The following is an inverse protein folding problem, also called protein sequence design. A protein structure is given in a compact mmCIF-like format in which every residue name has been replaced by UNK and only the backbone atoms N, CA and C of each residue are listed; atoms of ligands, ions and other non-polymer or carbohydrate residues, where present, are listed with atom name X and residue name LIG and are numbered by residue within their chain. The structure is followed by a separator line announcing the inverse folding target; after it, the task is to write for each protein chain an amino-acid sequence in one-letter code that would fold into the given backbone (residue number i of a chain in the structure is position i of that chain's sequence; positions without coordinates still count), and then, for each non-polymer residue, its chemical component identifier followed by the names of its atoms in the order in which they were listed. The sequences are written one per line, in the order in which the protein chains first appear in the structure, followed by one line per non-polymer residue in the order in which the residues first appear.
data_IF_143956664365
#
_entry.id   IF_143956664365
#
_cell.length_a   1.000
_cell.length_b   1.000
_cell.length_c   1.000
_cell.angle_alpha   90.00
_cell.angle_beta   90.00
_cell.angle_gamma   90.00
#
_symmetry.space_group_name_H-M   'P 1'
#
loop_
_entity.id
_entity.type
_entity.pdbx_description
1 polymer ?
#
# COMPACT_ATOMS: atom_id res chain seq x y z
N UNK A 1 -20.70 -0.84 -7.20
CA UNK A 1 -21.08 -1.36 -6.24
C UNK A 1 -19.52 -1.33 -6.01
N UNK A 2 -19.27 -1.43 -3.98
CA UNK A 2 -18.06 -1.39 -3.75
C UNK A 2 -18.26 -3.04 -3.61
N UNK A 3 -17.39 -4.00 -4.20
CA UNK A 3 -17.89 -5.22 -4.06
C UNK A 3 -16.68 -5.43 -2.56
N UNK A 4 -16.69 -6.25 -1.20
CA UNK A 4 -16.25 -6.36 -0.49
C UNK A 4 -15.27 -7.19 -0.61
N UNK A 5 -14.15 -6.71 -0.24
CA UNK A 5 -13.15 -7.94 -0.41
C UNK A 5 -13.09 -9.15 0.39
N UNK A 6 -13.07 -10.18 -0.64
CA UNK A 6 -13.06 -11.75 0.22
C UNK A 6 -11.78 -11.93 0.92
N UNK A 7 -11.83 -11.81 1.86
CA UNK A 7 -10.27 -12.04 2.29
C UNK A 7 -10.12 -13.55 2.64
N UNK A 8 -11.18 -14.31 2.63
CA UNK A 8 -10.76 -15.95 2.35
C UNK A 8 -10.33 -16.47 1.24
N UNK A 9 -11.03 -15.62 -0.31
CA UNK A 9 -11.41 -16.04 -1.20
C UNK A 9 -9.12 -15.32 -1.48
N UNK A 10 -8.97 -14.26 -1.03
CA UNK A 10 -7.56 -13.65 -1.42
C UNK A 10 -6.69 -14.92 -0.77
N UNK A 11 -6.76 -15.16 0.75
CA UNK A 11 -5.75 -16.14 1.18
C UNK A 11 -6.02 -17.26 0.55
N UNK A 12 -7.11 -18.03 -0.28
CA UNK A 12 -6.87 -19.15 -1.37
C UNK A 12 -5.86 -18.95 -2.38
N UNK A 13 -6.00 -17.64 -3.30
CA UNK A 13 -5.28 -16.96 -4.04
C UNK A 13 -3.94 -17.35 -4.10
N UNK A 14 -3.47 -16.37 -2.76
CA UNK A 14 -2.58 -16.46 -2.05
C UNK A 14 -1.70 -17.64 -1.59
N UNK A 15 -2.38 -18.81 -1.38
CA UNK A 15 -1.99 -20.04 -1.31
C UNK A 15 -1.09 -20.51 -2.63
N UNK A 16 -2.26 -20.65 -3.30
CA UNK A 16 -2.30 -21.36 -4.58
C UNK A 16 -1.15 -20.79 -5.27
N UNK A 17 -0.99 -19.32 -5.57
CA UNK A 17 -0.06 -18.80 -6.07
C UNK A 17 1.25 -19.04 -5.25
N UNK A 18 1.23 -18.55 -4.04
CA UNK A 18 2.68 -19.05 -3.13
C UNK A 18 2.97 -20.47 -3.66
N UNK A 19 2.63 -21.50 -3.56
CA UNK A 19 2.98 -22.89 -4.30
C UNK A 19 3.45 -23.17 -5.17
N UNK A 20 3.08 -21.99 -6.46
CA UNK A 20 3.36 -22.28 -7.78
C UNK A 20 4.85 -21.07 -8.00
N UNK A 21 4.94 -20.37 -7.22
CA UNK A 21 6.05 -19.70 -7.07
C UNK A 21 6.97 -20.31 -5.86
N UNK A 22 7.09 -21.34 -5.06
CA UNK A 22 7.74 -22.11 -4.66
C UNK A 22 8.38 -22.79 -5.73
N UNK A 23 7.41 -23.85 -6.73
CA UNK A 23 7.68 -24.29 -8.04
C UNK A 23 8.59 -23.81 -9.06
N UNK A 24 8.61 -22.38 -8.93
CA UNK A 24 9.12 -22.16 -10.33
C UNK A 24 10.27 -20.82 -10.26
N UNK A 25 10.99 -20.41 -10.22
CA UNK A 25 11.38 -18.84 -9.90
C UNK A 25 11.24 -18.40 -11.15
N UNK A 26 10.79 -18.84 -12.62
CA UNK A 26 10.43 -17.96 -13.77
C UNK A 26 9.08 -17.71 -13.23
N UNK A 27 8.09 -18.52 -13.33
CA UNK A 27 6.32 -17.85 -12.49
C UNK A 27 6.65 -16.72 -11.71
N UNK A 28 7.60 -17.16 -10.51
CA UNK A 28 7.59 -16.31 -9.45
C UNK A 28 8.17 -14.63 -9.86
N UNK A 29 9.17 -14.45 -10.88
CA UNK A 29 9.19 -13.48 -11.54
C UNK A 29 8.03 -13.12 -12.05
N UNK A 30 8.06 -13.41 -12.94
CA UNK A 30 6.77 -13.09 -13.74
C UNK A 30 5.60 -12.75 -13.15
N UNK A 31 5.53 -13.30 -12.52
CA UNK A 31 4.28 -12.89 -11.08
C UNK A 31 4.31 -11.89 -10.17
N UNK A 32 5.34 -11.38 -9.69
CA UNK A 32 5.68 -10.20 -9.50
C UNK A 32 5.73 -9.24 -10.20
N UNK A 33 6.27 -9.36 -11.54
CA UNK A 33 6.41 -8.22 -12.81
C UNK A 33 5.18 -7.87 -12.86
N UNK A 34 4.36 -8.69 -13.44
CA UNK A 34 2.97 -8.52 -13.38
C UNK A 34 2.22 -7.71 -12.07
N UNK A 35 2.49 -8.21 -11.15
CA UNK A 35 1.91 -7.25 -10.20
C UNK A 35 2.08 -6.12 -9.94
N UNK A 36 3.63 -5.63 -10.41
CA UNK A 36 4.14 -3.85 -10.15
C UNK A 36 3.53 -3.23 -11.26
N UNK A 37 3.84 -4.24 -12.77
CA UNK A 37 3.20 -3.67 -14.05
C UNK A 37 1.65 -2.82 -13.81
N UNK A 38 1.03 -3.88 -13.24
CA UNK A 38 -0.23 -4.06 -12.99
C UNK A 38 -1.20 -2.71 -12.05
N UNK A 39 -0.17 -2.57 -11.29
CA UNK A 39 -0.44 -1.18 -9.88
C UNK A 39 0.78 -0.44 -9.78
N UNK A 40 0.07 1.11 -10.34
CA UNK A 40 1.14 1.84 -10.10
C UNK A 40 0.88 2.29 -8.57
N UNK A 41 -0.06 2.03 -7.90
CA UNK A 41 -0.04 2.26 -6.67
C UNK A 41 0.96 1.25 -5.74
N UNK A 42 1.15 0.39 -5.91
CA UNK A 42 2.08 -0.76 -5.53
C UNK A 42 3.50 -0.61 -5.92
N UNK A 43 3.74 0.45 -7.27
CA UNK A 43 5.00 0.83 -7.66
C UNK A 43 5.32 1.62 -7.08
N UNK A 44 4.66 2.50 -6.68
CA UNK A 44 4.56 4.03 -6.33
C UNK A 44 5.27 4.82 -6.84
N UNK A 45 4.43 4.74 -8.60
CA UNK A 45 5.33 5.62 -9.65
C UNK A 45 3.96 6.66 -9.48
N UNK A 46 4.70 7.57 -8.88
CA UNK A 46 4.07 9.06 -9.27
C UNK A 46 3.21 9.38 -10.55
N UNK A 47 4.18 9.55 -11.50
CA UNK A 47 3.52 9.76 -13.14
C UNK A 47 2.54 9.35 -13.58
N UNK A 48 2.59 7.74 -13.26
CA UNK A 48 2.02 6.78 -13.98
C UNK A 48 0.16 6.57 -12.81
N UNK A 49 0.49 7.14 -11.26
CA UNK A 49 -0.64 7.39 -10.98
C UNK A 49 -1.44 8.73 -11.27
N UNK A 50 -0.89 9.76 -11.44
CA UNK A 50 -1.26 10.81 -11.91
C UNK A 50 -1.86 10.90 -13.07
N UNK A 51 -1.17 10.26 -14.13
CA UNK A 51 -1.93 9.91 -15.56
C UNK A 51 -2.75 9.07 -15.49
N UNK A 52 -3.57 7.93 -14.72
CA UNK A 52 -4.35 7.05 -14.56
C UNK A 52 -5.19 8.74 -14.17
N UNK A 53 -4.96 8.98 -12.79
CA UNK A 53 -6.12 10.18 -12.13
C UNK A 53 -7.01 11.07 -13.59
N UNK A 54 -6.38 11.42 -14.14
CA UNK A 54 -6.50 12.17 -15.12
C UNK A 54 -7.31 11.49 -16.24
N UNK A 55 -6.61 10.63 -17.03
CA UNK A 55 -7.52 9.93 -17.78
C UNK A 55 -8.88 9.28 -17.09
N UNK A 56 -8.91 8.75 -16.29
CA UNK A 56 -10.22 8.48 -15.58
C UNK A 56 -11.81 9.84 -15.59
N UNK A 57 -10.66 10.79 -15.10
CA UNK A 57 -11.43 12.40 -15.01
C UNK A 57 -11.56 12.87 -16.28
N UNK A 58 -10.95 12.96 -17.38
CA UNK A 58 -11.48 13.12 -18.97
C UNK A 58 -12.56 11.67 -19.64
N UNK A 59 -12.16 10.94 -18.37
CA UNK A 59 -13.48 9.85 -19.88
C UNK A 59 -14.32 9.41 -18.92
N UNK A 60 -14.39 9.86 -17.86
CA UNK A 60 -16.18 9.89 -17.06
C UNK A 60 -17.23 10.53 -16.42
N UNK A 61 -17.77 11.14 -16.82
CA UNK A 61 -19.21 12.17 -16.12
C UNK A 61 -18.84 11.40 -14.42
N UNK A 62 -18.83 10.21 -14.30
CA UNK A 62 -18.91 9.35 -12.93
C UNK A 62 -17.66 9.16 -12.32
N UNK A 63 -16.66 10.47 -12.47
CA UNK A 63 -15.24 10.29 -11.79
C UNK A 63 -15.06 9.37 -10.55
N UNK A 64 -16.16 9.92 -9.44
CA UNK A 64 -16.24 9.65 -8.26
C UNK A 64 -16.61 8.23 -8.13
N UNK A 65 -16.97 7.35 -8.84
CA UNK A 65 -17.35 6.31 -8.80
C UNK A 65 -16.16 5.63 -9.52
N UNK A 66 -15.76 5.85 -10.70
CA UNK A 66 -14.88 4.95 -11.21
C UNK A 66 -13.37 5.03 -10.46
N UNK A 67 -13.22 6.41 -9.91
CA UNK A 67 -12.14 6.54 -8.65
C UNK A 67 -11.99 5.77 -7.63
N UNK A 68 -12.90 5.22 -7.02
CA UNK A 68 -13.48 4.21 -6.08
C UNK A 68 -13.53 3.03 -6.58
N UNK A 69 -13.89 2.43 -7.92
CA UNK A 69 -13.63 1.28 -8.59
C UNK A 69 -12.12 0.92 -8.70
N UNK A 70 -11.39 1.77 -9.48
CA UNK A 70 -9.97 1.85 -9.80
C UNK A 70 -8.87 1.79 -8.16
N UNK A 71 -9.27 2.70 -7.16
CA UNK A 71 -8.34 2.54 -5.65
C UNK A 71 -8.96 1.02 -5.25
N UNK A 72 -9.99 0.68 -5.72
CA UNK A 72 -10.31 -0.77 -5.18
C UNK A 72 -9.75 -1.83 -5.65
N UNK A 73 -9.39 -1.95 -6.81
CA UNK A 73 -8.90 -2.48 -7.56
C UNK A 73 -7.02 -2.61 -7.22
N UNK A 74 -6.40 -1.61 -7.07
CA UNK A 74 -4.95 -1.08 -6.60
C UNK A 74 -5.14 -2.01 -5.07
N UNK A 75 -5.98 -1.27 -4.46
CA UNK A 75 -5.56 -2.18 -2.93
C UNK A 75 -5.87 -3.81 -2.84
N UNK A 76 -6.42 -4.66 -3.78
CA UNK A 76 -7.04 -6.04 -4.06
C UNK A 76 -5.24 -6.36 -4.65
N UNK A 77 -4.59 -5.71 -5.93
CA UNK A 77 -3.59 -5.68 -6.00
C UNK A 77 -2.02 -5.59 -4.84
N UNK A 78 -2.31 -4.64 -4.20
CA UNK A 78 -1.37 -4.50 -3.03
C UNK A 78 -1.82 -5.33 -1.81
N UNK A 79 -2.67 -6.31 -1.77
CA UNK A 79 -3.44 -7.13 -0.08
C UNK A 79 -3.10 -8.24 -0.82
N UNK A 80 -3.03 -8.73 -2.39
CA UNK A 80 -2.56 -9.88 -3.03
C UNK A 80 -0.97 -9.83 -2.57
N UNK A 81 -0.12 -8.99 -2.94
CA UNK A 81 0.95 -9.08 -2.70
C UNK A 81 1.61 -8.70 -1.34
N UNK A 82 1.25 -8.63 -0.50
CA UNK A 82 1.39 -8.36 0.78
C UNK A 82 1.06 -10.19 1.36
N UNK A 83 0.06 -10.40 0.82
CA UNK A 83 -0.28 -11.99 1.41
C UNK A 83 0.60 -13.49 0.49
N UNK A 84 1.39 -12.93 -0.72
CA UNK A 84 2.31 -13.57 -1.25
C UNK A 84 3.75 -13.18 -0.11
N UNK A 85 4.07 -12.35 -0.15
CA UNK A 85 5.03 -12.04 0.62
C UNK A 85 5.50 -12.32 1.88
N UNK A 86 3.77 -12.75 2.88
CA UNK A 86 3.61 -12.90 4.02
C UNK A 86 3.64 -14.48 4.05
N UNK A 87 3.10 -15.32 2.93
CA UNK A 87 2.83 -16.45 3.01
C UNK A 87 3.66 -17.27 2.90
N UNK A 88 5.13 -17.05 2.95
CA UNK A 88 6.30 -17.84 2.52
C UNK A 88 6.86 -18.46 3.71
N UNK A 89 6.46 -18.10 5.16
CA UNK A 89 6.91 -18.48 6.70
C UNK A 89 6.22 -19.68 7.17
N UNK A 90 5.84 -20.88 6.22
CA UNK A 90 5.49 -22.02 6.75
C UNK A 90 5.60 -23.04 5.87
N UNK A 91 6.91 -23.51 5.84
CA UNK A 91 6.98 -25.15 5.37
C UNK A 91 8.20 -25.98 5.98
N UNK A 92 8.87 -25.18 6.79
CA UNK A 92 9.82 -25.46 7.81
C UNK A 92 10.47 -25.46 8.86
N UNK A 93 9.67 -26.42 9.62
CA UNK A 93 10.05 -26.87 11.06
C UNK A 93 11.53 -26.97 11.20
N UNK A 94 11.68 -25.92 12.08
CA UNK A 94 13.32 -26.51 12.71
C UNK A 94 14.23 -26.03 11.64
N UNK A 95 14.39 -24.47 11.56
CA UNK A 95 15.55 -23.46 11.94
C UNK A 95 14.99 -22.19 11.93
N UNK A 96 15.50 -21.31 12.55
CA UNK A 96 14.94 -19.99 12.71
C UNK A 96 14.40 -19.11 11.30
N UNK A 97 13.42 -19.21 11.51
CA UNK A 97 12.75 -18.47 9.81
C UNK A 97 13.21 -16.44 9.73
N UNK A 98 14.03 -16.80 8.72
CA UNK A 98 14.59 -15.62 7.97
C UNK A 98 12.85 -14.92 8.27
N UNK A 99 12.53 -14.09 8.47
CA UNK A 99 11.06 -13.47 8.03
C UNK A 99 10.94 -12.58 7.00
N UNK A 100 11.46 -13.11 5.67
CA UNK A 100 12.12 -12.42 4.70
C UNK A 100 10.64 -11.66 3.54
N UNK A 101 9.53 -12.04 4.42
CA UNK A 101 8.39 -10.85 4.34
C UNK A 101 8.13 -10.23 4.65
N UNK A 102 8.43 -10.11 6.01
CA UNK A 102 8.32 -9.07 7.26
C UNK A 102 9.65 -7.89 6.90
N UNK A 103 10.96 -8.77 6.82
CA UNK A 103 11.89 -7.35 6.22
C UNK A 103 11.44 -7.11 5.03
N UNK A 104 11.03 -7.50 4.00
CA UNK A 104 10.66 -6.63 2.80
C UNK A 104 9.23 -5.54 2.90
N UNK A 105 8.08 -6.18 3.87
CA UNK A 105 7.76 -5.18 4.32
C UNK A 105 8.12 -3.79 4.74
N UNK A 106 8.95 -4.08 5.87
CA UNK A 106 10.15 -3.07 6.13
C UNK A 106 10.68 -2.00 5.62
N UNK A 107 11.25 -2.80 4.78
CA UNK A 107 12.27 -2.43 3.11
C UNK A 107 11.24 -1.11 2.83
N UNK A 108 10.02 -1.85 2.27
CA UNK A 108 8.97 -1.25 1.45
C UNK A 108 8.40 0.43 1.97
N UNK A 109 8.09 0.35 3.40
CA UNK A 109 7.40 0.89 4.08
C UNK A 109 8.65 2.39 3.88
N UNK A 110 10.12 2.06 4.65
CA UNK A 110 10.89 2.97 4.51
C UNK A 110 11.70 3.02 3.37
N UNK A 111 11.29 3.00 2.35
CA UNK A 111 11.51 3.18 0.66
C UNK A 111 10.45 4.20 0.47
N UNK A 112 9.22 3.91 0.72
CA UNK A 112 8.05 4.70 0.29
C UNK A 112 7.65 5.99 0.98
N UNK A 113 7.88 5.65 2.25
CA UNK A 113 8.04 6.97 3.35
C UNK A 113 9.17 8.39 2.97
N UNK A 114 10.23 7.65 2.42
CA UNK A 114 11.44 8.27 2.28
C UNK A 114 11.18 9.29 0.54
N UNK A 115 10.10 8.76 0.05
CA UNK A 115 9.44 9.64 -1.06
C UNK A 115 8.96 10.21 -1.17
N UNK A 116 8.85 11.95 -1.90
CA UNK A 116 7.98 12.62 -1.52
C UNK A 116 6.53 12.15 -2.56
N UNK A 117 6.02 11.46 -2.27
CA UNK A 117 4.87 10.74 -3.38
C UNK A 117 3.61 10.88 -2.25
N UNK A 118 2.72 11.59 -2.42
CA UNK A 118 1.31 11.19 -1.49
C UNK A 118 0.76 9.81 -1.84
N UNK A 119 0.80 9.09 -3.37
CA UNK A 119 0.75 7.86 -3.61
C UNK A 119 0.58 7.00 -3.09
N UNK A 120 2.41 6.73 -2.21
CA UNK A 120 2.63 5.92 -1.42
C UNK A 120 2.02 5.65 0.07
N UNK A 121 1.43 6.48 0.31
CA UNK A 121 0.40 6.59 1.09
C UNK A 121 -0.67 5.06 1.93
N UNK A 122 -1.04 4.63 0.27
CA UNK A 122 -2.06 3.70 0.07
C UNK A 122 -1.11 2.55 0.45
N UNK A 123 -0.17 2.33 -0.26
CA UNK A 123 0.74 1.41 0.09
C UNK A 123 1.38 1.03 1.88
N UNK A 124 1.41 2.24 2.37
CA UNK A 124 1.85 2.25 3.39
C UNK A 124 0.74 1.88 4.41
N UNK A 125 -0.34 2.70 4.04
CA UNK A 125 -1.93 1.83 4.77
C UNK A 125 -2.37 0.52 4.87
N UNK A 126 -1.80 -0.42 3.71
CA UNK A 126 -2.64 -1.41 3.58
C UNK A 126 -1.32 -2.49 3.93
N UNK A 127 0.27 -1.86 4.18
CA UNK A 127 0.53 -2.71 4.79
C UNK A 127 0.42 -2.39 6.81
N UNK A 128 0.45 -1.50 7.11
CA UNK A 128 0.07 -1.36 8.36
C UNK A 128 -1.18 -1.51 8.96
N UNK A 129 -1.94 -1.80 8.22
CA UNK A 129 -3.58 -2.81 8.70
C UNK A 129 -2.94 -3.38 9.71
N UNK A 130 -4.14 -3.45 11.24
CA UNK A 130 -3.75 -3.93 12.06
C UNK A 130 -3.35 -5.44 12.28
N UNK A 131 -3.71 -6.07 11.30
CA UNK A 131 -3.09 -7.69 11.04
C UNK A 131 -1.44 -7.50 10.75
N UNK A 132 -1.16 -7.01 10.16
CA UNK A 132 0.28 -6.60 9.99
C UNK A 132 1.22 -6.37 10.78
N UNK A 133 0.79 -4.77 10.91
CA UNK A 133 1.54 -3.87 11.64
C UNK A 133 1.63 -4.79 13.16
N UNK A 134 0.92 -5.40 14.40
CA UNK A 134 1.26 -5.76 15.72
C UNK A 134 2.46 -7.20 14.84
N UNK A 135 2.30 -7.70 14.04
CA UNK A 135 3.39 -8.71 13.71
C UNK A 135 4.81 -7.99 13.81
N UNK A 136 4.71 -6.81 12.85
CA UNK A 136 6.01 -5.99 12.72
C UNK A 136 6.24 -5.78 13.88
N UNK A 137 5.47 -5.10 14.60
CA UNK A 137 5.56 -4.39 16.11
C UNK A 137 6.56 -5.47 17.22
N UNK A 138 5.79 -6.89 17.07
CA UNK A 138 6.62 -7.92 17.75
C UNK A 138 8.29 -7.98 17.26
N UNK A 139 8.38 -7.61 16.11
CA UNK A 139 9.88 -7.99 15.31
C UNK A 139 10.65 -6.81 15.62
N UNK A 140 10.07 -5.77 15.02
CA UNK A 140 10.96 -4.44 14.96
C UNK A 140 10.62 -3.38 16.67
N UNK A 141 9.77 -3.40 17.89
CA UNK A 141 9.32 -2.62 18.54
C UNK A 141 9.62 -1.95 18.63
N UNK A 142 10.50 -1.01 19.35
CA UNK A 142 10.57 0.51 19.14
C UNK A 142 11.12 1.13 18.23
N UNK A 143 11.40 0.00 17.09
CA UNK A 143 12.15 0.87 15.93
C UNK A 143 10.71 1.05 14.66
N UNK A 144 9.58 0.59 15.02
CA UNK A 144 8.57 0.31 14.95
C UNK A 144 7.38 1.52 14.93
N UNK A 145 7.63 1.73 16.12
CA UNK A 145 7.30 2.65 16.74
C UNK A 145 7.59 3.88 16.78
N UNK A 146 9.06 4.00 16.16
CA UNK A 146 9.61 5.44 15.87
C UNK A 146 9.33 6.05 13.86
N UNK A 147 9.18 4.89 13.66
CA UNK A 147 8.45 5.16 12.23
C UNK A 147 7.41 5.38 12.58
N UNK A 148 6.36 5.10 13.02
CA UNK A 148 5.15 5.22 13.15
C UNK A 148 5.00 6.67 13.60
N UNK A 149 5.72 7.03 14.44
CA UNK A 149 5.85 8.70 14.76
C UNK A 149 6.20 9.33 13.85
N UNK A 150 7.52 8.95 12.87
CA UNK A 150 7.68 9.55 12.01
C UNK A 150 6.97 9.55 10.90
N UNK A 151 6.16 8.67 10.43
CA UNK A 151 4.84 9.09 9.46
C UNK A 151 3.93 9.81 10.05
N UNK A 152 3.56 9.80 11.10
CA UNK A 152 2.32 10.90 11.76
C UNK A 152 2.82 12.60 11.93
N UNK A 153 4.44 12.17 12.30
CA UNK A 153 4.46 13.56 12.53
C UNK A 153 5.46 14.56 11.36
N UNK A 154 5.86 14.06 10.62
CA UNK A 154 6.91 14.78 9.44
C UNK A 154 6.50 13.97 8.29
N UNK A 155 5.80 12.74 7.88
CA UNK A 155 5.68 12.56 6.44
C UNK A 155 4.04 13.01 6.06
N UNK A 156 3.62 12.56 6.83
CA UNK A 156 1.95 13.36 6.52
C UNK A 156 2.40 14.98 6.01
N UNK A 157 2.55 15.65 7.27
CA UNK A 157 2.44 16.84 6.80
C UNK A 157 3.23 16.93 5.53
N UNK A 158 4.65 16.12 5.70
CA UNK A 158 5.21 16.93 4.02
C UNK A 158 4.38 16.87 3.03
N UNK A 159 3.74 14.92 2.30
CA UNK A 159 2.94 14.74 1.83
C UNK A 159 2.05 15.52 1.30
N UNK A 160 1.32 15.90 2.43
CA UNK A 160 0.31 17.37 2.34
C UNK A 160 0.80 18.30 1.56
N UNK A 161 1.60 18.90 2.07
CA UNK A 161 2.36 20.10 1.84
C UNK A 161 2.98 19.86 0.24
N UNK A 162 3.33 18.80 -0.31
CA UNK A 162 3.80 18.34 -1.46
C UNK A 162 2.68 18.41 -2.61
N UNK A 163 1.18 18.15 -1.95
CA UNK A 163 0.02 17.84 -3.23
C UNK A 163 -0.68 19.92 -3.21
N UNK A 164 0.20 20.18 -2.25
CA UNK A 164 -0.25 21.98 -2.27
C UNK A 164 0.06 22.36 -3.74
N UNK A 165 1.46 22.10 -3.49
CA UNK A 165 2.52 22.83 -4.08
C UNK A 165 2.36 22.73 -5.81
N UNK A 166 1.39 21.63 -6.17
CA UNK A 166 1.25 21.21 -7.23
C UNK A 166 0.68 22.19 -7.86
N UNK A 167 -0.19 23.61 -7.58
CA UNK A 167 -0.91 24.44 -8.07
C UNK A 167 -0.22 25.90 -7.80
N UNK A 168 -0.45 26.68 -8.93
CA UNK A 168 -0.68 27.83 -8.83
C UNK A 168 -2.27 28.07 -9.78
N UNK A 169 -2.32 27.54 -10.23
CA UNK A 169 -3.54 27.71 -11.31
C UNK A 169 -4.57 26.41 -11.41
N UNK A 170 -5.87 27.20 -10.95
CA UNK A 170 -7.37 26.40 -10.37
C UNK A 170 -8.30 25.59 -11.26
N UNK A 171 -7.25 24.75 -11.75
CA UNK A 171 -7.91 23.79 -13.05
C UNK A 171 -8.70 22.94 -12.02
N UNK A 172 -10.16 22.55 -12.75
CA UNK A 172 -10.70 21.35 -12.32
C UNK A 172 -9.77 20.00 -11.93
N UNK A 173 -8.79 19.72 -12.98
CA UNK A 173 -8.30 17.87 -12.91
C UNK A 173 -7.08 18.42 -11.43
N UNK A 174 -6.77 19.70 -11.29
CA UNK A 174 -5.99 19.38 -10.02
C UNK A 174 -6.95 19.31 -8.89
N UNK A 175 -7.59 19.68 -8.66
CA UNK A 175 -8.90 19.94 -7.62
C UNK A 175 -9.07 17.97 -7.25
N UNK A 176 -9.23 17.68 -8.53
CA UNK A 176 -9.36 16.02 -8.53
C UNK A 176 -8.47 15.14 -8.16
N UNK A 177 -7.22 15.59 -8.75
CA UNK A 177 -5.78 14.97 -7.74
C UNK A 177 -5.69 15.44 -6.59
N UNK A 178 -6.09 16.45 -6.37
CA UNK A 178 -5.89 16.73 -4.74
C UNK A 178 -6.83 16.26 -3.62
N UNK A 179 -8.54 15.75 -4.06
CA UNK A 179 -8.90 15.31 -3.61
C UNK A 179 -8.79 13.78 -3.28
N UNK A 180 -8.24 12.82 -4.55
CA UNK A 180 -7.93 11.93 -4.33
C UNK A 180 -6.60 11.47 -3.56
N UNK A 181 -6.09 12.41 -3.57
CA UNK A 181 -4.75 12.13 -2.72
C UNK A 181 -4.62 12.43 -1.39
N UNK A 182 -5.63 13.53 -1.04
CA UNK A 182 -5.91 13.64 0.23
C UNK A 182 -6.72 12.61 1.30
N UNK A 183 -8.17 11.89 -0.01
CA UNK A 183 -8.33 10.77 0.62
C UNK A 183 -7.56 9.30 1.13
N UNK A 184 -6.53 9.25 0.21
CA UNK A 184 -5.38 8.41 0.57
C UNK A 184 -4.51 8.45 2.05
N UNK A 185 -3.91 10.19 1.76
CA UNK A 185 -3.45 10.61 3.12
C UNK A 185 -4.65 10.42 4.66
N UNK A 186 -5.26 10.76 4.89
CA UNK A 186 -6.95 10.59 5.53
C UNK A 186 -7.00 9.27 6.23
N UNK A 187 -6.64 7.82 4.71
CA UNK A 187 -6.68 6.56 5.64
C UNK A 187 -5.77 6.45 6.23
N UNK A 188 -4.32 6.79 5.73
CA UNK A 188 -3.14 6.56 6.23
C UNK A 188 -2.86 7.09 7.56
N UNK A 189 -3.68 8.69 7.87
CA UNK A 189 -3.80 9.00 9.26
C UNK A 189 -4.76 8.04 10.04
N UNK A 190 -5.98 7.74 9.64
CA UNK A 190 -6.48 6.78 10.14
C UNK A 190 -6.01 5.32 10.80
N UNK A 191 -5.23 4.86 9.63
CA UNK A 191 -4.12 3.63 10.54
C UNK A 191 -3.35 4.27 11.40
N UNK A 192 -2.68 5.02 10.62
CA UNK A 192 -1.70 5.30 11.59
C UNK A 192 -2.14 5.97 13.48
N UNK A 193 -3.30 6.62 13.79
CA UNK A 193 -4.10 6.73 14.93
C UNK A 193 -4.40 5.22 15.55
N UNK A 194 -4.74 4.46 15.06
CA UNK A 194 -4.78 3.05 15.24
C UNK A 194 -3.65 2.69 15.66
N UNK A 195 -2.91 2.79 14.93
CA UNK A 195 -1.43 2.05 15.56
C UNK A 195 -0.65 2.49 16.86
N UNK A 196 -0.75 4.60 17.05
CA UNK A 196 -0.29 4.92 17.85
C UNK A 196 -1.46 4.71 19.23
N UNK A 197 -2.46 4.55 19.31
CA UNK A 197 -3.44 4.05 20.34
C UNK A 197 -2.93 2.66 20.74
N UNK A 198 -2.82 1.92 20.41
CA UNK A 198 -1.94 0.26 20.70
C UNK A 198 -1.03 0.30 21.36
N UNK A 199 -0.03 2.17 21.51
CA UNK A 199 1.56 1.88 22.23
C UNK A 199 0.90 2.67 23.27
N UNK A 200 -0.08 2.91 23.75
CA UNK A 200 -0.37 4.02 25.06
C UNK A 200 -1.20 2.55 25.85
N UNK A 201 -1.61 1.59 24.95
CA UNK A 201 -2.59 0.49 26.13
C UNK A 201 -1.82 -0.72 26.84
#
# INVERSE_FOLDING_TARGET
DLIPQDISLLKVVAAVLSSLTLSSIAFSKLLYGKLFIASPLLAVNHNECLKCILDLKKRSERFAETIVAWRSREIAIINLFIALKMSSASVDLQTTPESNGLGLMWKIIAVTVADSSAFGATLVTEILKVQHWNVMHKVYGRQMEKLVILIDKSVLPQWRASIQKIVPDSSEMNKAIQNVTENYLTALKFTVDDCLSSFRS
#
